data_IF_487852852892
#
_entry.id   IF_487852852892
#
_cell.length_a   1.000
_cell.length_b   1.000
_cell.length_c   1.000
_cell.angle_alpha   90.00
_cell.angle_beta   90.00
_cell.angle_gamma   90.00
#
_symmetry.space_group_name_H-M   'P 1'
#
loop_
_entity.id
_entity.type
_entity.pdbx_description
1 polymer ?
#
# COMPACT_ATOMS: atom_id res chain seq x y z
N UNK A 1 -4.29 -10.74 -22.97
CA UNK A 1 -4.74 -11.38 -21.89
C UNK A 1 -4.32 -9.44 -21.21
N UNK A 2 -5.84 -9.28 -20.35
CA UNK A 2 -5.31 -7.96 -19.97
C UNK A 2 -4.27 -8.05 -18.73
N UNK A 3 -3.81 -6.96 -18.63
CA UNK A 3 -2.89 -6.76 -17.30
C UNK A 3 -3.44 -6.91 -15.60
N UNK A 4 -2.51 -8.03 -14.89
CA UNK A 4 -3.47 -7.96 -13.45
C UNK A 4 -2.60 -6.43 -12.61
N UNK A 5 -3.30 -6.23 -11.99
CA UNK A 5 -3.63 -4.65 -11.03
C UNK A 5 -3.35 -5.66 -9.75
N UNK A 6 -2.55 -6.10 -9.20
CA UNK A 6 -1.90 -6.18 -7.45
C UNK A 6 -2.53 -5.13 -6.92
N UNK A 7 -3.43 -5.30 -5.80
CA UNK A 7 -3.69 -4.12 -4.61
C UNK A 7 -2.86 -4.90 -3.30
N UNK A 8 -1.91 -4.46 -2.83
CA UNK A 8 -1.61 -4.81 -1.52
C UNK A 8 -2.05 -3.66 -0.32
N UNK A 9 -2.90 -4.19 0.58
CA UNK A 9 -3.59 -3.59 1.10
C UNK A 9 -2.99 -3.72 2.96
N UNK A 10 -3.42 -2.90 3.46
CA UNK A 10 -3.26 -3.67 5.32
C UNK A 10 -3.51 -2.41 6.24
N UNK A 11 -3.35 -2.43 7.34
CA UNK A 11 -3.04 -1.40 8.36
C UNK A 11 -1.51 -0.46 8.39
N UNK A 12 -1.24 0.37 8.67
CA UNK A 12 0.38 1.29 8.95
C UNK A 12 0.55 -0.33 9.87
N UNK A 13 2.10 -0.34 9.51
CA UNK A 13 2.96 -1.38 9.95
C UNK A 13 3.28 -2.89 9.91
N UNK A 14 2.27 -2.80 8.86
CA UNK A 14 1.57 -4.58 8.47
C UNK A 14 2.05 -4.93 7.05
N UNK A 15 3.64 -4.54 7.19
CA UNK A 15 4.99 -5.14 6.26
C UNK A 15 4.23 -4.79 4.58
N UNK A 16 3.31 -4.35 4.38
CA UNK A 16 2.85 -4.27 2.90
C UNK A 16 3.35 -4.01 1.87
N UNK A 17 4.24 -2.67 2.12
CA UNK A 17 5.25 -1.99 1.55
C UNK A 17 6.17 -3.18 0.77
N UNK A 18 6.73 -3.93 1.90
CA UNK A 18 8.23 -4.56 1.80
C UNK A 18 7.35 -5.93 1.12
N UNK A 19 6.14 -6.58 1.28
CA UNK A 19 5.56 -6.93 0.58
C UNK A 19 5.37 -7.35 -0.73
N UNK A 20 5.04 -6.01 -1.44
CA UNK A 20 4.49 -5.34 -2.27
C UNK A 20 6.37 -5.71 -3.54
N UNK A 21 7.21 -4.64 -3.28
CA UNK A 21 8.39 -4.96 -3.42
C UNK A 21 8.64 -6.52 -3.91
N UNK A 22 8.88 -7.06 -3.01
CA UNK A 22 9.07 -8.46 -2.92
C UNK A 22 8.03 -9.32 -4.20
N UNK A 23 6.97 -8.83 -3.93
CA UNK A 23 6.04 -9.32 -4.76
C UNK A 23 6.61 -9.19 -6.67
N UNK A 24 6.46 -7.71 -6.75
CA UNK A 24 6.96 -6.64 -7.96
C UNK A 24 8.06 -7.41 -8.46
N UNK A 25 9.50 -8.00 -7.46
CA UNK A 25 10.02 -8.79 -8.11
C UNK A 25 9.99 -10.34 -8.97
N UNK A 26 9.02 -10.98 -8.01
CA UNK A 26 8.81 -12.17 -8.29
C UNK A 26 7.72 -12.15 -9.52
N UNK A 27 7.09 -11.69 -9.68
CA UNK A 27 6.31 -11.30 -11.03
C UNK A 27 6.56 -10.05 -12.37
N UNK A 28 7.87 -9.97 -12.47
CA UNK A 28 8.37 -9.25 -12.95
C UNK A 28 8.25 -8.02 -13.38
N UNK A 29 7.46 -6.83 -12.61
CA UNK A 29 6.74 -6.20 -12.84
C UNK A 29 7.00 -4.60 -11.79
N UNK A 30 6.13 -3.54 -12.22
CA UNK A 30 6.56 -2.30 -11.04
C UNK A 30 6.31 -2.25 -9.83
N UNK A 31 6.18 -2.12 -8.90
CA UNK A 31 5.90 -1.99 -7.84
C UNK A 31 5.34 -0.13 -7.67
N UNK A 32 4.00 0.54 -7.32
CA UNK A 32 3.94 1.69 -7.11
C UNK A 32 3.19 1.54 -5.68
N UNK A 33 4.31 2.32 -4.85
CA UNK A 33 4.04 2.48 -3.54
C UNK A 33 3.58 4.00 -3.27
N UNK A 34 2.11 4.00 -2.64
CA UNK A 34 1.76 5.48 -2.61
C UNK A 34 2.34 6.88 -1.61
N UNK A 35 3.00 5.86 -0.53
CA UNK A 35 3.52 7.04 0.51
C UNK A 35 5.26 7.13 -0.12
N UNK A 36 5.84 6.23 -0.97
CA UNK A 36 7.22 6.84 -1.65
C UNK A 36 6.52 7.81 -2.66
N UNK A 37 6.21 7.85 -3.39
CA UNK A 37 5.61 8.73 -3.71
C UNK A 37 5.00 10.39 -2.82
N UNK A 38 4.98 10.51 -1.85
CA UNK A 38 4.95 10.86 -0.95
C UNK A 38 6.36 11.86 -0.48
N UNK A 39 7.00 10.20 -0.03
CA UNK A 39 8.55 10.89 0.23
C UNK A 39 9.29 11.43 -0.91
N UNK A 40 8.92 11.42 -2.45
CA UNK A 40 9.67 11.65 -3.00
C UNK A 40 9.55 13.30 -3.71
N UNK A 41 8.13 13.41 -3.46
CA UNK A 41 7.56 15.01 -2.85
C UNK A 41 8.54 15.76 -1.76
N UNK A 42 8.43 15.36 -0.90
CA UNK A 42 9.01 16.00 0.23
C UNK A 42 10.44 15.99 0.32
N UNK A 43 10.97 15.02 -0.42
CA UNK A 43 12.79 14.87 -0.99
C UNK A 43 12.72 16.11 -1.96
N UNK A 44 11.83 16.32 -2.91
CA UNK A 44 12.17 16.73 -4.31
C UNK A 44 12.09 18.53 -3.33
N UNK A 45 11.08 19.05 -2.87
CA UNK A 45 11.04 20.21 -2.09
C UNK A 45 12.25 20.45 -1.65
N UNK A 46 13.11 20.05 -0.87
CA UNK A 46 14.08 20.30 0.15
C UNK A 46 13.60 20.79 1.48
N UNK A 47 14.48 21.29 2.82
CA UNK A 47 13.60 21.62 4.10
C UNK A 47 13.40 20.95 4.59
N UNK A 48 13.15 21.25 6.03
CA UNK A 48 12.11 20.51 6.84
C UNK A 48 10.69 20.48 6.65
N UNK A 49 10.56 19.24 6.85
CA UNK A 49 8.92 19.13 6.61
C UNK A 49 7.98 18.18 7.35
N UNK A 50 7.06 19.24 8.34
CA UNK A 50 6.15 18.25 9.12
C UNK A 50 4.91 17.70 8.88
N UNK A 51 4.95 16.52 8.68
CA UNK A 51 3.83 15.65 8.49
C UNK A 51 3.01 15.79 9.25
N UNK A 52 1.45 16.10 8.95
CA UNK A 52 0.28 16.18 9.45
C UNK A 52 -0.99 15.32 8.69
N UNK A 53 -2.13 14.63 9.51
CA UNK A 53 -3.06 14.30 9.51
C UNK A 53 -3.71 15.24 8.18
N UNK A 54 -4.01 14.26 6.87
CA UNK A 54 -4.32 14.66 5.71
C UNK A 54 -3.64 15.82 5.24
N UNK A 55 -2.31 15.96 5.24
CA UNK A 55 -1.67 17.40 4.79
C UNK A 55 -1.89 17.47 3.56
N UNK A 56 -1.76 18.24 2.92
CA UNK A 56 -1.53 19.01 1.43
C UNK A 56 -0.58 18.12 0.20
N UNK A 57 0.12 17.54 0.88
CA UNK A 57 0.88 16.51 0.35
C UNK A 57 -0.17 15.08 0.03
N UNK A 58 -0.31 14.36 1.43
CA UNK A 58 -1.09 13.60 1.59
C UNK A 58 -2.51 13.88 0.43
N UNK A 59 -2.81 15.05 0.26
CA UNK A 59 -4.24 15.06 -0.60
C UNK A 59 -3.60 14.63 -1.76
N UNK A 60 -2.53 15.74 -2.45
CA UNK A 60 -2.13 15.89 -4.10
C UNK A 60 -1.59 14.26 -4.23
N UNK A 61 -1.49 12.91 -2.91
CA UNK A 61 -0.99 11.85 -3.88
C UNK A 61 -1.56 11.27 -4.09
N UNK A 62 -3.07 11.22 -3.53
CA UNK A 62 -3.92 10.23 -3.78
C UNK A 62 -4.67 9.94 -4.66
N UNK A 63 -4.64 11.17 -6.01
CA UNK A 63 -5.33 11.16 -7.21
C UNK A 63 -4.31 10.97 -8.35
N UNK A 64 -2.69 11.51 -8.04
CA UNK A 64 -1.74 10.61 -8.82
C UNK A 64 -1.49 9.55 -8.60
N UNK A 65 -1.55 8.84 -7.72
CA UNK A 65 -1.33 7.63 -7.50
C UNK A 65 -2.39 6.81 -8.45
N UNK A 66 -3.35 6.57 -8.74
CA UNK A 66 -4.49 6.19 -9.48
C UNK A 66 -4.45 6.69 -10.29
N UNK A 67 -3.88 7.69 -10.74
CA UNK A 67 -3.17 8.35 -12.63
C UNK A 67 -2.21 7.59 -13.04
N UNK A 68 -0.75 7.21 -12.16
CA UNK A 68 0.07 6.54 -12.59
C UNK A 68 -0.40 4.84 -12.48
N UNK A 69 -1.07 4.66 -12.02
CA UNK A 69 -1.75 3.15 -11.98
C UNK A 69 -2.97 2.87 -13.48
N UNK A 70 -3.64 4.06 -14.01
CA UNK A 70 -3.83 4.02 -14.59
C UNK A 70 -3.55 3.55 -16.28
N UNK A 71 -1.81 4.64 -16.02
CA UNK A 71 -1.02 4.65 -17.29
C UNK A 71 -0.87 3.62 -17.58
N UNK A 72 0.03 2.97 -16.31
CA UNK A 72 0.21 1.94 -16.46
C UNK A 72 -0.65 0.18 -17.04
N UNK A 73 -1.79 0.14 -16.78
CA UNK A 73 -2.66 -0.59 -16.94
C UNK A 73 -3.30 -0.82 -18.35
N UNK A 74 -3.38 0.83 -18.53
CA UNK A 74 -4.13 0.91 -20.03
C UNK A 74 -2.90 0.78 -20.87
N UNK A 75 -1.22 1.13 -20.81
CA UNK A 75 -0.03 0.33 -21.50
C UNK A 75 -0.10 -0.91 -21.52
N UNK A 76 -1.11 -1.68 -20.71
CA UNK A 76 -1.11 -3.51 -20.84
C UNK A 76 -0.30 -4.10 -20.14
N UNK A 77 0.16 -2.95 -18.84
CA UNK A 77 2.03 -3.46 -17.89
C UNK A 77 1.16 -3.83 -16.70
N UNK A 78 1.30 -5.08 -16.69
CA UNK A 78 1.02 -5.72 -14.88
C UNK A 78 1.60 -4.75 -13.61
N UNK A 79 1.18 -4.45 -12.59
CA UNK A 79 1.51 -3.49 -11.71
C UNK A 79 0.99 -4.04 -10.02
N UNK A 80 2.09 -3.93 -8.97
CA UNK A 80 1.81 -4.43 -7.49
C UNK A 80 1.54 -2.38 -6.87
N UNK A 81 0.12 -2.32 -7.17
CA UNK A 81 -0.03 -1.29 -6.45
C UNK A 81 -0.43 -1.00 -4.54
N UNK A 82 0.42 -0.57 -4.01
CA UNK A 82 0.61 -0.83 -2.52
C UNK A 82 0.06 0.70 -1.77
N UNK A 83 -0.80 0.31 -0.96
CA UNK A 83 -1.25 1.36 -0.30
C UNK A 83 -2.28 0.63 1.22
N UNK A 84 -2.62 1.76 2.19
CA UNK A 84 -4.07 1.46 2.54
C UNK A 84 -5.07 0.95 2.34
N UNK A 85 -6.02 1.45 1.22
CA UNK A 85 -6.80 1.01 0.85
C UNK A 85 -8.07 0.26 2.02
N UNK A 86 -8.21 1.96 2.31
CA UNK A 86 -9.69 1.84 3.37
C UNK A 86 -10.67 1.71 2.49
N UNK A 87 -11.89 0.84 2.25
CA UNK A 87 -12.99 0.66 1.77
C UNK A 87 -13.51 2.64 1.34
N UNK A 88 -14.07 3.15 2.33
CA UNK A 88 -14.71 4.64 2.07
C UNK A 88 -13.79 5.58 1.53
N UNK A 89 -12.31 5.38 1.79
CA UNK A 89 -11.73 6.06 0.32
C UNK A 89 -11.32 6.22 -0.68
N UNK A 90 -11.16 5.08 -0.73
CA UNK A 90 -9.91 4.06 -2.24
C UNK A 90 -11.27 3.80 -2.50
N UNK A 91 -12.18 3.38 -3.12
CA UNK A 91 -12.96 2.73 -3.74
C UNK A 91 -13.14 3.28 -4.74
N UNK A 92 -13.84 4.37 -4.44
CA UNK A 92 -13.63 5.21 -5.63
C UNK A 92 -12.90 5.41 -6.72
N UNK A 93 -11.48 5.38 -6.02
CA UNK A 93 -10.03 5.07 -7.05
C UNK A 93 -10.22 4.02 -7.85
N UNK A 94 -10.39 2.56 -7.09
CA UNK A 94 -10.06 1.63 -7.69
C UNK A 94 -11.31 1.07 -8.55
N UNK A 95 -12.27 1.84 -8.29
CA UNK A 95 -13.46 1.43 -8.99
C UNK A 95 -12.97 1.71 -11.04
N UNK A 96 -12.58 2.83 -11.60
CA UNK A 96 -12.34 3.14 -12.65
C UNK A 96 -10.71 2.18 -13.46
N UNK A 97 -10.24 1.50 -12.45
CA UNK A 97 -9.40 0.30 -12.79
C UNK A 97 -10.29 -0.69 -13.14
N UNK A 98 -11.22 -1.20 -12.72
CA UNK A 98 -12.35 -2.22 -12.69
C UNK A 98 -12.28 -2.83 -14.35
N UNK A 99 -11.96 -3.11 -14.78
CA UNK A 99 -11.98 -3.87 -16.27
C UNK A 99 -11.05 -3.39 -17.67
N UNK A 100 -10.33 -2.52 -16.42
CA UNK A 100 -8.85 -1.94 -17.42
C UNK A 100 -7.64 -3.68 -17.04
N UNK A 101 -7.89 -3.74 -16.02
CA UNK A 101 -6.80 -4.93 -15.70
C UNK A 101 -7.69 -6.14 -14.49
N UNK A 102 -6.81 -7.01 -14.52
CA UNK A 102 -7.54 -8.23 -13.95
C UNK A 102 -7.01 -7.49 -12.56
N UNK A 103 -8.30 -7.27 -11.19
CA UNK A 103 -7.63 -7.27 -10.12
C UNK A 103 -7.42 -8.83 -8.90
N UNK A 104 -6.43 -8.17 -8.36
CA UNK A 104 -6.09 -9.49 -6.89
C UNK A 104 -5.67 -8.70 -5.88
N UNK A 105 -6.88 -8.71 -4.99
CA UNK A 105 -6.71 -8.21 -3.75
C UNK A 105 -5.92 -8.78 -3.02
N UNK A 106 -4.31 -8.57 -2.01
CA UNK A 106 -3.53 -8.77 -0.94
C UNK A 106 -3.63 -8.07 0.32
N UNK A 107 -4.51 -8.60 1.05
CA UNK A 107 -4.44 -8.00 2.34
C UNK A 107 -3.67 -8.06 3.85
N UNK A 108 -2.86 -7.42 3.82
CA UNK A 108 -1.70 -8.06 5.09
C UNK A 108 -2.50 -7.22 6.07
N UNK A 109 -1.88 -8.60 7.22
CA UNK A 109 -2.79 -8.23 8.45
C UNK A 109 -1.53 -8.52 9.51
N UNK A 110 -1.42 -7.91 10.77
CA UNK A 110 -0.35 -8.26 11.75
C UNK A 110 -0.84 -7.89 12.97
N UNK A 111 -0.66 -8.68 14.38
CA UNK A 111 -0.81 -8.07 15.76
C UNK A 111 -0.54 -6.80 15.83
N UNK A 112 -1.06 -6.00 16.96
CA UNK A 112 -1.09 -4.67 17.40
C UNK A 112 0.19 -4.15 18.19
N UNK A 113 0.97 -5.38 18.51
CA UNK A 113 1.83 -5.43 19.30
C UNK A 113 3.24 -5.67 18.13
N UNK A 114 2.96 -6.08 17.45
CA UNK A 114 3.77 -6.15 15.88
C UNK A 114 4.07 -4.71 15.32
N UNK A 115 2.87 -4.28 15.15
CA UNK A 115 2.61 -3.39 14.29
C UNK A 115 2.91 -2.02 15.09
N UNK A 116 3.00 -1.86 16.57
CA UNK A 116 3.46 -0.91 17.15
C UNK A 116 5.04 -1.04 17.45
N UNK A 117 5.41 -2.30 17.66
CA UNK A 117 7.16 -2.20 17.46
C UNK A 117 7.94 -1.71 16.22
N UNK A 118 7.17 -2.21 14.88
CA UNK A 118 7.87 -2.07 13.92
C UNK A 118 7.71 -0.38 13.32
N UNK A 119 6.56 0.42 13.87
CA UNK A 119 6.66 1.89 13.55
C UNK A 119 7.87 2.25 14.54
N UNK A 120 7.64 2.15 15.79
CA UNK A 120 8.34 2.52 17.07
C UNK A 120 10.19 2.60 16.23
N UNK A 121 10.12 1.39 15.41
CA UNK A 121 11.54 1.11 14.87
C UNK A 121 12.04 2.20 13.76
N UNK A 122 10.99 1.84 13.16
CA UNK A 122 10.77 2.66 11.60
C UNK A 122 11.62 3.78 11.98
N UNK A 123 10.55 5.21 12.83
CA UNK A 123 10.81 6.42 13.59
C UNK A 123 12.20 6.43 13.32
N UNK A 124 13.10 5.46 14.09
CA UNK A 124 14.04 5.88 15.02
C UNK A 124 15.19 5.60 13.41
N UNK A 125 14.83 4.30 12.36
CA UNK A 125 16.20 4.36 11.77
C UNK A 125 16.04 4.86 10.48
N UNK A 126 14.59 5.52 9.70
CA UNK A 126 14.39 5.96 8.58
C UNK A 126 13.94 7.45 8.16
N UNK A 127 14.99 8.46 8.04
CA UNK A 127 14.41 9.50 8.07
C UNK A 127 13.55 10.38 6.94
N UNK A 128 13.19 9.79 6.04
CA UNK A 128 12.11 9.72 5.02
C UNK A 128 10.51 9.08 5.73
N UNK A 129 10.95 8.68 6.83
CA UNK A 129 9.47 8.58 7.73
C UNK A 129 9.15 9.66 7.93
N UNK A 130 10.12 10.85 8.08
CA UNK A 130 9.40 12.78 8.42
C UNK A 130 8.40 12.98 7.52
N UNK A 131 8.06 12.30 6.31
CA UNK A 131 7.03 12.72 5.34
C UNK A 131 5.38 11.98 6.04
N UNK A 132 5.37 11.34 7.21
CA UNK A 132 4.62 10.37 7.70
C UNK A 132 4.13 10.75 9.25
N UNK A 133 2.61 11.06 9.85
CA UNK A 133 1.84 11.17 10.86
C UNK A 133 2.49 10.09 11.80
N UNK A 134 3.47 9.19 11.79
CA UNK A 134 3.78 8.10 12.30
C UNK A 134 3.48 8.78 14.07
N UNK A 135 4.32 9.37 14.83
CA UNK A 135 3.99 9.30 16.42
C UNK A 135 2.30 9.51 16.37
N UNK A 136 1.80 10.56 15.64
CA UNK A 136 0.20 10.66 15.91
C UNK A 136 -0.68 9.52 15.70
N UNK A 137 -0.21 8.65 14.76
CA UNK A 137 -0.97 7.50 14.73
C UNK A 137 -0.52 6.55 16.32
N UNK A 138 0.53 6.28 16.87
CA UNK A 138 0.92 5.86 17.91
C UNK A 138 0.47 6.21 19.41
N UNK A 139 0.38 7.59 19.03
CA UNK A 139 -0.32 8.19 20.32
C UNK A 139 -2.28 7.61 20.55
N UNK A 140 -2.63 7.97 19.54
CA UNK A 140 -3.78 7.73 18.89
C UNK A 140 -4.45 6.50 19.37
N UNK A 141 -5.36 6.20 20.17
CA UNK A 141 -6.36 4.84 20.50
C UNK A 141 -6.83 3.95 19.39
N UNK A 142 -6.56 2.89 19.20
CA UNK A 142 -7.37 2.31 17.65
C UNK A 142 -8.88 2.96 18.04
N UNK A 143 -8.90 3.50 17.47
CA UNK A 143 -10.56 4.37 16.75
C UNK A 143 -11.55 3.42 16.21
N UNK A 144 -11.34 2.79 15.01
CA UNK A 144 -12.01 2.48 14.30
C UNK A 144 -11.01 0.98 13.51
N UNK A 145 -11.38 -0.06 13.89
CA UNK A 145 -11.07 -1.22 12.70
C UNK A 145 -10.40 -0.97 11.04
N UNK A 146 -9.63 -1.43 10.53
CA UNK A 146 -9.36 -1.24 9.36
C UNK A 146 -10.16 -2.06 8.95
N UNK A 147 -11.21 -1.24 7.96
CA UNK A 147 -11.70 -1.80 6.91
C UNK A 147 -11.14 -1.74 5.15
N UNK A 148 -11.44 -3.17 5.03
CA UNK A 148 -10.86 -3.86 4.11
C UNK A 148 -11.95 -3.14 3.02
N UNK A 149 -10.92 -3.24 1.78
CA UNK A 149 -11.74 -2.86 0.45
C UNK A 149 -12.65 -3.44 -0.16
N UNK A 150 -14.18 -3.27 -0.68
CA UNK A 150 -15.46 -3.77 -0.84
C UNK A 150 -15.71 -4.04 -2.19
N UNK A 151 -14.31 -4.59 -3.31
CA UNK A 151 -14.57 -4.48 -4.81
C UNK A 151 -14.26 -6.25 -4.70
N UNK A 152 -15.75 -6.46 -5.64
CA UNK A 152 -15.69 -7.65 -6.03
C UNK A 152 -14.65 -8.27 -7.13
N UNK A 153 -13.38 -8.85 -6.05
CA UNK A 153 -12.25 -9.51 -6.56
C UNK A 153 -12.07 -10.36 -6.09
N UNK A 154 -11.24 -11.31 -6.89
CA UNK A 154 -10.18 -12.18 -5.83
C UNK A 154 -9.32 -11.89 -5.15
N UNK A 155 -9.42 -12.41 -3.55
CA UNK A 155 -8.61 -12.03 -2.59
C UNK A 155 -7.59 -13.04 -1.70
N UNK A 156 -6.70 -12.68 -1.19
CA UNK A 156 -6.09 -13.34 -0.05
C UNK A 156 -5.78 -12.47 1.16
N UNK A 157 -5.66 -13.16 2.28
CA UNK A 157 -5.42 -12.91 3.81
C UNK A 157 -4.20 -12.96 3.78
N UNK A 158 -3.18 -12.11 4.32
CA UNK A 158 -1.21 -12.81 4.50
C UNK A 158 -0.97 -12.16 5.86
N UNK A 159 -1.04 -13.02 7.09
CA UNK A 159 -0.12 -13.04 7.88
C UNK A 159 0.96 -12.35 7.86
N UNK A 160 1.67 -11.21 8.60
CA UNK A 160 2.85 -10.58 8.47
C UNK A 160 3.55 -11.11 9.31
N UNK A 161 3.21 -10.85 10.44
CA UNK A 161 3.56 -10.70 12.07
C UNK A 161 4.71 -11.83 12.13
N UNK A 162 5.10 -12.50 11.50
CA UNK A 162 6.50 -13.84 11.76
C UNK A 162 6.55 -14.35 10.03
N UNK A 163 7.40 -13.58 9.19
CA UNK A 163 7.39 -14.09 7.51
C UNK A 163 6.13 -13.76 7.17
N UNK A 164 5.86 -14.68 6.25
CA UNK A 164 4.52 -14.59 5.36
C UNK A 164 3.83 -15.99 5.53
N UNK A 165 2.49 -15.71 5.70
CA UNK A 165 1.88 -16.94 5.35
C UNK A 165 0.47 -16.77 4.90
N UNK A 166 0.07 -17.18 3.95
CA UNK A 166 0.80 -17.97 2.82
C UNK A 166 2.06 -17.21 2.45
N UNK A 167 3.16 -18.06 2.01
CA UNK A 167 4.32 -17.44 1.81
C UNK A 167 4.67 -17.22 0.45
N UNK A 168 4.87 -16.42 -0.06
CA UNK A 168 5.31 -14.97 -1.04
C UNK A 168 4.98 -15.91 -2.36
N UNK A 169 5.41 -17.04 -2.44
CA UNK A 169 5.43 -18.15 -3.58
C UNK A 169 3.79 -19.00 -4.11
N UNK A 170 3.20 -19.07 -2.83
CA UNK A 170 1.71 -19.20 -2.79
C UNK A 170 0.60 -18.05 -2.93
N UNK A 171 1.40 -16.16 -2.48
CA UNK A 171 0.75 -15.49 -3.43
C UNK A 171 1.04 -14.88 -4.49
N UNK A 172 2.29 -15.19 -5.45
CA UNK A 172 2.77 -15.22 -6.53
C UNK A 172 1.28 -16.01 -7.40
N UNK A 173 1.29 -17.48 -6.97
CA UNK A 173 0.78 -17.80 -7.82
C UNK A 173 -0.74 -17.97 -7.43
N UNK A 174 -1.49 -17.30 -6.64
CA UNK A 174 -2.97 -17.07 -6.38
C UNK A 174 -3.01 -15.22 -7.69
N UNK A 175 -1.80 -14.85 -7.82
CA UNK A 175 -1.90 -13.78 -8.34
C UNK A 175 -2.31 -14.14 -9.92
N UNK A 176 -1.60 -15.02 -10.13
CA UNK A 176 -1.43 -15.11 -11.57
C UNK A 176 -2.38 -16.82 -11.81
N UNK A 177 -3.30 -17.03 -11.11
CA UNK A 177 -4.50 -17.76 -11.13
C UNK A 177 -5.71 -16.84 -12.12
#
# INVERSE_FOLDING_TARGET
MPPTLVVVSGPPGSGKTTLAHLMARALPCPAICRDEIKEGMVHARGGAFTAETQDALTMLTFPLFFEVLRVLVVAGVTVVAEAAFQDARWRSGLEPLVGLAQLRIVHCTVSDAVTRERITRRMASEPERAAHADAKYLAAAPSTPFQRISIAAPAIVVDTTDGYVPSVAEIVTFVNS
#
